data_IF_728393711239
#
_entry.id   IF_728393711239
#
_cell.length_a   1.000
_cell.length_b   1.000
_cell.length_c   1.000
_cell.angle_alpha   90.00
_cell.angle_beta   90.00
_cell.angle_gamma   90.00
#
_symmetry.space_group_name_H-M   'P 1'
#
loop_
_entity.id
_entity.type
_entity.pdbx_description
1 polymer ?
#
# COMPACT_ATOMS: atom_id res chain seq x y z
N UNK A 1 -15.13 -16.54 1.50
CA UNK A 1 -14.38 -15.34 1.09
C UNK A 1 -13.56 -14.58 1.93
N UNK A 2 -12.18 -13.88 1.27
CA UNK A 2 -10.97 -13.89 2.73
C UNK A 2 -10.80 -12.47 1.90
N UNK A 3 -11.32 -11.63 3.15
CA UNK A 3 -10.55 -10.25 2.89
C UNK A 3 -8.59 -10.27 2.87
N UNK A 4 -8.16 -9.88 1.43
CA UNK A 4 -6.84 -10.04 1.54
C UNK A 4 -5.91 -8.90 2.25
N UNK A 5 -6.47 -7.57 2.15
CA UNK A 5 -6.02 -6.46 2.18
C UNK A 5 -7.17 -5.17 3.28
N UNK A 6 -6.48 -5.21 4.49
CA UNK A 6 -7.40 -4.15 4.96
C UNK A 6 -6.81 -2.75 4.87
N UNK A 7 -5.43 -3.04 4.56
CA UNK A 7 -4.79 -0.82 4.17
C UNK A 7 -4.33 -1.23 3.09
N UNK A 8 -4.11 -0.12 2.48
CA UNK A 8 -3.05 0.13 0.99
C UNK A 8 -1.55 0.24 2.10
N UNK A 9 -0.70 -0.46 1.38
CA UNK A 9 0.92 -0.50 1.60
C UNK A 9 1.93 0.51 1.05
N UNK A 10 1.18 1.04 0.15
CA UNK A 10 2.44 2.20 -0.91
C UNK A 10 1.85 3.46 -0.40
N UNK A 11 2.70 4.62 -0.30
CA UNK A 11 2.66 6.15 -0.06
C UNK A 11 1.76 6.70 -0.50
N UNK A 12 1.05 7.23 0.39
CA UNK A 12 -0.07 8.39 0.03
C UNK A 12 0.65 9.60 -0.17
N UNK A 13 2.14 9.92 -0.07
CA UNK A 13 2.50 11.31 0.01
C UNK A 13 2.95 11.38 -1.51
N UNK A 14 3.01 10.67 -1.68
CA UNK A 14 3.88 10.14 -3.43
C UNK A 14 2.41 10.73 -4.43
N UNK A 15 1.30 9.98 -4.16
CA UNK A 15 0.42 10.11 -4.83
C UNK A 15 -0.30 11.33 -4.95
N UNK A 16 -0.61 12.38 -3.20
CA UNK A 16 -0.79 13.56 -3.11
C UNK A 16 0.22 14.83 -4.16
N UNK A 17 1.44 14.29 -4.26
CA UNK A 17 2.52 14.87 -4.98
C UNK A 17 2.22 14.88 -6.28
N UNK A 18 1.94 13.88 -7.16
CA UNK A 18 1.92 13.78 -8.28
C UNK A 18 0.20 14.32 -8.82
N UNK A 19 -0.59 13.80 -7.73
CA UNK A 19 -2.26 14.74 -7.90
C UNK A 19 -1.89 16.19 -8.25
N UNK A 20 -1.18 16.90 -7.40
CA UNK A 20 -0.74 18.20 -6.94
C UNK A 20 -0.24 18.73 -8.57
N UNK A 21 0.74 17.94 -8.81
CA UNK A 21 1.46 18.31 -10.35
C UNK A 21 0.58 18.05 -11.71
N UNK A 22 -0.32 17.15 -11.79
CA UNK A 22 -1.11 16.45 -12.78
C UNK A 22 -2.69 16.67 -12.37
N UNK A 23 -3.53 17.37 -12.34
CA UNK A 23 -4.69 17.88 -11.97
C UNK A 23 -5.88 16.62 -13.33
N UNK A 24 -6.49 16.18 -12.65
CA UNK A 24 -7.43 14.72 -13.69
C UNK A 24 -8.82 15.51 -13.38
N UNK A 25 -9.46 14.93 -14.47
CA UNK A 25 -10.94 15.11 -14.29
C UNK A 25 -11.66 14.08 -13.61
N UNK A 26 -10.66 12.68 -13.75
CA UNK A 26 -11.23 11.85 -13.26
C UNK A 26 -10.37 10.85 -12.89
N UNK A 27 -10.60 10.37 -11.14
CA UNK A 27 -9.79 9.49 -10.70
C UNK A 27 -9.88 7.95 -10.85
N UNK A 28 -9.44 7.39 -10.95
CA UNK A 28 -9.97 5.73 -11.04
C UNK A 28 -9.16 4.98 -10.23
N UNK A 29 -9.24 4.10 -9.25
CA UNK A 29 -7.67 3.16 -8.67
C UNK A 29 -8.47 2.14 -8.23
N UNK A 30 -7.47 1.33 -8.35
CA UNK A 30 -7.78 -0.30 -7.73
C UNK A 30 -7.82 -0.27 -6.12
N UNK A 31 -9.25 -0.61 -5.66
CA UNK A 31 -9.71 -0.52 -4.26
C UNK A 31 -8.77 -0.99 -3.24
N UNK A 32 -7.65 -1.86 -3.12
CA UNK A 32 -7.26 -2.38 -2.33
C UNK A 32 -8.08 -2.26 -1.09
N UNK A 33 -7.13 -1.83 -0.03
CA UNK A 33 -7.49 -1.02 1.75
C UNK A 33 -8.41 0.24 1.55
N UNK A 34 -8.31 0.89 0.53
CA UNK A 34 -9.02 1.80 0.32
C UNK A 34 -8.51 2.78 1.06
N UNK A 35 -7.31 3.45 1.83
CA UNK A 35 -6.85 4.46 2.44
C UNK A 35 -6.39 5.30 1.71
N UNK A 36 -5.89 5.24 0.25
CA UNK A 36 -5.17 5.72 -0.68
C UNK A 36 -6.46 6.79 -1.40
N UNK A 37 -8.01 6.08 -1.57
CA UNK A 37 -8.69 7.35 -1.92
C UNK A 37 -9.06 8.22 -0.48
N UNK A 38 -9.07 7.68 0.45
CA UNK A 38 -9.48 8.21 1.93
C UNK A 38 -8.57 9.38 2.23
N UNK A 39 -7.01 9.20 2.02
CA UNK A 39 -6.26 10.25 1.95
C UNK A 39 -6.67 11.54 0.51
N UNK A 40 -6.71 10.89 -0.56
CA UNK A 40 -7.01 12.27 -1.81
C UNK A 40 -7.78 12.95 -1.46
N UNK A 41 -9.30 12.15 -0.66
CA UNK A 41 -10.69 13.11 -0.60
C UNK A 41 -10.15 14.15 0.46
N UNK A 42 -9.27 13.91 1.37
CA UNK A 42 -8.51 14.75 2.59
C UNK A 42 -8.00 15.61 1.73
N UNK A 43 -6.97 15.76 0.68
CA UNK A 43 -6.33 16.34 0.13
C UNK A 43 -7.58 17.09 -1.00
N UNK A 44 -8.68 17.27 -1.14
CA UNK A 44 -9.61 17.83 -2.04
C UNK A 44 -10.10 17.08 -3.23
N UNK A 45 -9.47 16.16 -3.88
CA UNK A 45 -9.96 15.14 -4.84
C UNK A 45 -11.46 14.76 -4.52
N UNK A 46 -12.32 15.14 -5.66
CA UNK A 46 -13.38 14.43 -5.84
C UNK A 46 -13.73 13.46 -7.00
N UNK A 47 -14.49 12.86 -6.85
CA UNK A 47 -15.19 11.78 -7.59
C UNK A 47 -13.97 10.73 -7.97
N UNK A 48 -13.91 10.33 -7.23
CA UNK A 48 -12.97 8.59 -7.41
C UNK A 48 -13.42 7.64 -7.12
N UNK A 49 -13.58 6.65 -8.58
CA UNK A 49 -13.85 5.25 -8.83
C UNK A 49 -12.91 4.13 -8.12
N UNK A 50 -13.13 3.54 -6.95
CA UNK A 50 -12.63 2.51 -6.59
C UNK A 50 -13.67 1.58 -7.37
N UNK A 51 -12.13 0.54 -7.75
CA UNK A 51 -12.18 -0.69 -8.39
C UNK A 51 -11.66 -1.84 -8.13
N UNK A 52 -13.09 -2.98 -7.97
CA UNK A 52 -12.25 -3.95 -7.61
C UNK A 52 -13.04 -5.40 -7.78
N UNK A 53 -12.43 -5.96 -8.42
CA UNK A 53 -12.78 -7.79 -8.72
C UNK A 53 -13.57 -8.29 -7.66
N UNK A 54 -13.09 -8.32 -6.42
CA UNK A 54 -13.77 -8.87 -4.87
C UNK A 54 -14.36 -8.42 -4.28
N UNK A 55 -15.82 -8.57 -4.45
CA UNK A 55 -16.60 -8.09 -3.26
C UNK A 55 -16.33 -7.73 -2.00
N UNK A 56 -16.15 -8.67 -1.30
CA UNK A 56 -14.99 -8.67 0.15
C UNK A 56 -14.51 -7.59 0.18
N UNK A 57 -13.95 -6.85 -0.68
CA UNK A 57 -13.09 -5.97 -0.59
C UNK A 57 -13.56 -4.39 -0.78
N UNK A 58 -14.75 -4.54 -1.14
CA UNK A 58 -15.74 -3.41 -1.17
C UNK A 58 -16.16 -2.79 -0.29
N UNK A 59 -17.42 -4.90 0.16
CA UNK A 59 -17.45 -4.52 1.59
C UNK A 59 -16.64 -4.16 2.78
N UNK A 60 -15.22 -4.74 3.01
CA UNK A 60 -14.46 -3.91 4.04
C UNK A 60 -14.43 -2.24 3.66
N UNK A 61 -14.21 -1.72 2.40
CA UNK A 61 -13.64 -0.16 2.04
C UNK A 61 -15.25 0.41 2.85
N UNK A 62 -16.26 -0.17 2.50
CA UNK A 62 -18.10 0.05 2.74
C UNK A 62 -17.77 0.48 4.13
N UNK A 63 -17.16 -0.82 4.84
CA UNK A 63 -17.43 -0.93 6.67
C UNK A 63 -16.63 0.62 6.46
N UNK A 64 -15.04 0.66 6.34
CA UNK A 64 -14.46 1.79 7.24
C UNK A 64 -15.13 3.34 6.34
N UNK A 65 -15.85 3.22 5.42
CA UNK A 65 -16.11 4.75 4.84
C UNK A 65 -17.78 5.05 6.34
N UNK A 66 -18.36 3.92 6.59
CA UNK A 66 -19.27 4.12 7.92
C UNK A 66 -18.54 4.45 8.93
N UNK A 67 -17.53 3.90 9.05
CA UNK A 67 -16.68 3.74 10.56
C UNK A 67 -15.73 5.66 10.27
N UNK A 68 -15.32 5.82 9.03
CA UNK A 68 -14.65 7.37 9.20
C UNK A 68 -15.63 8.13 9.64
N UNK A 69 -16.87 8.47 9.41
CA UNK A 69 -18.15 9.10 9.86
C UNK A 69 -19.04 8.86 11.41
N UNK A 70 -18.77 8.03 11.91
CA UNK A 70 -18.49 7.15 13.28
C UNK A 70 -17.49 8.02 14.79
N UNK A 71 -17.75 8.82 15.69
CA UNK A 71 -17.00 9.73 16.46
C UNK A 71 -15.66 9.06 17.29
N UNK A 72 -16.38 7.51 16.87
CA UNK A 72 -15.07 7.16 17.61
C UNK A 72 -14.09 5.98 16.60
N UNK A 73 -14.05 6.71 15.12
CA UNK A 73 -13.34 6.35 14.24
C UNK A 73 -11.78 4.97 14.37
N UNK A 74 -11.31 6.25 15.48
CA UNK A 74 -10.05 5.50 15.59
C UNK A 74 -10.18 4.21 16.65
N UNK A 75 -10.97 4.27 17.10
CA UNK A 75 -11.15 2.87 17.81
C UNK A 75 -11.64 1.42 16.74
N UNK A 76 -12.67 1.72 16.24
CA UNK A 76 -13.27 1.43 15.08
C UNK A 76 -12.12 0.86 14.01
N UNK A 77 -11.37 1.64 13.91
CA UNK A 77 -9.72 1.19 13.46
C UNK A 77 -8.98 0.55 13.73
N UNK A 78 -9.08 0.58 15.13
CA UNK A 78 -8.22 -0.43 16.18
C UNK A 78 -6.94 0.50 15.98
N UNK A 79 -6.59 1.73 16.25
CA UNK A 79 -5.52 2.71 16.78
C UNK A 79 -5.21 2.65 18.12
N UNK A 80 -4.02 2.10 18.69
CA UNK A 80 -3.84 1.58 19.38
C UNK A 80 -4.55 0.32 19.91
N UNK A 81 -4.91 -0.37 19.35
CA UNK A 81 -5.28 -1.55 19.53
C UNK A 81 -5.20 -2.48 18.86
N UNK A 82 -4.38 -3.85 19.66
CA UNK A 82 -3.67 -5.01 18.73
C UNK A 82 -4.90 -5.83 18.47
N UNK A 83 -5.52 -6.01 18.81
CA UNK A 83 -6.93 -7.34 18.87
C UNK A 83 -7.64 -6.97 18.29
N UNK A 84 -8.79 -5.49 17.90
CA UNK A 84 -9.78 -5.24 16.70
C UNK A 84 -9.41 -3.87 16.21
N UNK A 85 -10.52 -3.99 15.13
CA UNK A 85 -10.35 -3.17 13.76
C UNK A 85 -10.28 -2.79 12.71
N UNK A 86 -11.01 -2.52 11.77
CA UNK A 86 -11.08 -2.92 10.57
C UNK A 86 -9.69 -2.68 10.19
N UNK A 87 -8.61 -2.32 10.10
CA UNK A 87 -7.34 -1.98 9.53
C UNK A 87 -6.72 -3.00 10.09
N UNK A 88 -7.01 -4.36 10.71
CA UNK A 88 -6.49 -5.77 11.19
C UNK A 88 -7.05 -6.59 10.39
N UNK A 89 -8.39 -7.10 10.16
CA UNK A 89 -9.25 -7.65 9.70
C UNK A 89 -8.47 -8.22 7.93
N UNK A 90 -7.22 -7.67 7.24
CA UNK A 90 -6.97 -8.67 6.27
C UNK A 90 -5.92 -9.70 6.28
N UNK A 91 -6.27 -10.39 5.39
CA UNK A 91 -5.39 -12.08 5.65
C UNK A 91 -3.77 -11.31 5.80
N UNK A 92 -3.25 -9.98 4.62
CA UNK A 92 -1.64 -10.17 5.41
C UNK A 92 -1.51 -8.92 6.40
N UNK A 93 -2.53 -8.03 7.00
CA UNK A 93 -2.43 -7.66 8.12
C UNK A 93 -2.05 -8.61 9.37
N UNK A 94 -2.96 -9.58 9.27
CA UNK A 94 -2.85 -10.68 10.32
C UNK A 94 -1.31 -11.80 10.22
N UNK A 95 -1.04 -11.57 9.57
CA UNK A 95 0.27 -12.47 8.73
C UNK A 95 1.19 -11.39 9.39
N UNK A 96 1.33 -9.93 9.41
CA UNK A 96 2.29 -9.05 10.00
C UNK A 96 2.32 -9.14 10.77
N UNK A 97 1.01 -9.15 11.70
CA UNK A 97 0.90 -9.26 13.04
C UNK A 97 1.57 -10.49 14.04
N UNK A 98 1.38 -11.43 13.18
CA UNK A 98 2.22 -12.57 13.93
C UNK A 98 4.05 -12.53 14.02
N UNK A 99 4.53 -11.42 12.80
CA UNK A 99 6.11 -11.11 13.06
C UNK A 99 5.98 -10.04 13.70
N UNK A 100 4.79 -8.93 13.94
CA UNK A 100 5.66 -8.09 15.05
C UNK A 100 4.78 -8.51 16.48
N UNK A 101 4.35 -9.59 16.86
CA UNK A 101 4.74 -10.43 17.85
C UNK A 101 5.98 -11.16 18.46
N UNK A 102 6.07 -11.70 17.42
CA UNK A 102 7.25 -12.39 17.54
C UNK A 102 8.59 -11.58 17.72
N UNK A 103 8.87 -10.14 17.13
CA UNK A 103 9.83 -9.31 17.08
C UNK A 103 10.49 -8.99 18.14
N UNK A 104 10.40 -8.65 19.34
CA UNK A 104 11.16 -8.42 20.41
C UNK A 104 12.27 -9.79 20.68
N UNK A 105 11.59 -10.80 20.61
CA UNK A 105 11.93 -12.20 20.94
C UNK A 105 13.73 -12.22 19.99
N UNK A 106 13.44 -11.78 18.93
CA UNK A 106 14.11 -11.97 17.81
C UNK A 106 15.44 -10.51 17.63
N UNK A 107 15.04 -9.58 18.34
CA UNK A 107 15.75 -8.71 18.67
C UNK A 107 16.92 -8.26 20.11
N UNK A 108 17.71 -7.56 20.10
CA UNK A 108 18.65 -7.28 21.32
C UNK A 108 17.31 -6.77 22.28
N UNK A 109 17.55 -6.84 23.54
CA UNK A 109 16.56 -6.07 24.86
C UNK A 109 16.82 -4.23 24.42
N UNK A 110 15.51 -4.12 24.45
CA UNK A 110 15.03 -2.49 24.19
C UNK A 110 15.12 -2.13 22.87
N UNK A 111 15.98 -2.76 21.89
CA UNK A 111 16.08 -2.59 20.49
C UNK A 111 14.77 -1.62 19.77
N UNK A 112 13.85 -2.36 20.10
CA UNK A 112 12.24 -2.27 19.45
C UNK A 112 11.66 -0.60 20.06
N UNK A 113 11.96 -0.25 21.38
CA UNK A 113 11.63 0.99 21.89
C UNK A 113 12.73 2.04 21.51
N UNK A 114 14.18 1.86 21.45
CA UNK A 114 14.98 2.50 20.92
C UNK A 114 14.80 2.86 19.57
N UNK A 115 14.72 2.02 18.45
CA UNK A 115 14.39 2.44 17.38
C UNK A 115 13.22 3.45 16.93
N UNK A 116 11.90 3.18 17.87
CA UNK A 116 11.26 4.18 17.92
C UNK A 116 10.85 5.79 17.90
N UNK A 117 11.64 5.90 19.15
CA UNK A 117 12.15 7.07 19.69
C UNK A 117 12.98 7.57 18.95
N UNK A 118 13.96 7.14 17.80
CA UNK A 118 15.15 7.50 17.28
C UNK A 118 14.89 8.51 16.66
N UNK A 119 14.42 9.91 16.15
CA UNK A 119 14.61 11.13 15.18
C UNK A 119 16.22 10.82 14.32
N UNK A 120 16.72 11.07 14.90
CA UNK A 120 18.54 10.76 14.70
C UNK A 120 18.65 9.98 13.48
N UNK A 121 19.08 10.04 12.53
CA UNK A 121 19.74 9.06 11.57
C UNK A 121 21.02 8.50 11.66
N UNK A 122 21.77 9.37 12.45
CA UNK A 122 22.95 8.40 12.96
C UNK A 122 22.86 7.23 13.93
N UNK A 123 22.05 7.61 14.91
CA UNK A 123 21.58 7.31 16.18
C UNK A 123 20.33 6.08 15.42
N UNK A 124 19.69 5.76 14.75
CA UNK A 124 19.19 4.55 13.39
C UNK A 124 20.60 4.18 13.15
N UNK A 125 21.37 4.53 12.64
CA UNK A 125 21.92 3.26 11.58
C UNK A 125 23.04 2.55 12.82
N UNK A 126 23.00 3.05 14.10
CA UNK A 126 23.75 2.62 15.09
C UNK A 126 22.79 1.60 15.91
N UNK A 127 21.62 2.03 16.10
CA UNK A 127 20.71 0.97 16.99
C UNK A 127 20.09 0.17 15.58
N UNK A 128 20.26 -0.04 14.16
CA UNK A 128 19.76 -1.16 13.52
C UNK A 128 21.22 -2.35 13.56
N UNK A 129 22.79 -1.75 13.52
CA UNK A 129 24.03 -2.62 13.60
C UNK A 129 23.86 -3.12 14.53
N UNK A 130 23.66 -2.35 15.68
CA UNK A 130 23.99 -3.60 17.29
C UNK A 130 22.70 -4.00 17.68
N UNK A 131 21.92 -3.53 17.84
CA UNK A 131 20.72 -4.46 18.26
C UNK A 131 19.48 -4.82 17.16
N UNK A 132 19.29 -4.69 15.82
CA UNK A 132 18.78 -5.11 14.81
C UNK A 132 19.51 -6.18 14.40
N UNK A 133 20.92 -6.42 13.98
CA UNK A 133 21.38 -7.37 13.09
C UNK A 133 21.73 -8.76 14.20
N UNK A 134 20.74 -9.43 14.17
CA UNK A 134 21.03 -10.42 14.72
C UNK A 134 20.49 -11.54 13.82
N UNK A 135 21.79 -13.04 14.33
CA UNK A 135 21.34 -13.91 13.37
C UNK A 135 19.89 -14.55 13.79
N UNK A 136 19.08 -14.39 14.43
CA UNK A 136 17.94 -14.83 15.06
C UNK A 136 16.89 -14.01 14.02
N UNK A 137 17.03 -12.70 13.87
CA UNK A 137 16.59 -12.00 13.31
C UNK A 137 16.49 -12.58 11.74
N UNK A 138 17.68 -12.45 11.16
CA UNK A 138 18.18 -12.75 9.74
C UNK A 138 17.26 -14.32 9.31
N UNK A 139 17.29 -15.48 10.31
CA UNK A 139 17.19 -16.90 10.28
C UNK A 139 15.72 -16.52 10.08
N UNK A 140 15.03 -15.82 10.98
CA UNK A 140 13.15 -15.51 10.85
C UNK A 140 12.74 -15.10 9.72
N UNK A 141 12.83 -14.24 9.35
CA UNK A 141 12.43 -13.12 8.21
C UNK A 141 12.78 -13.91 7.26
N UNK A 142 14.12 -14.79 6.94
CA UNK A 142 13.94 -15.51 5.84
C UNK A 142 13.07 -16.43 5.28
N UNK A 143 12.62 -17.40 6.70
CA UNK A 143 11.75 -18.19 6.78
C UNK A 143 10.12 -17.64 6.97
N UNK A 144 9.92 -16.61 7.60
CA UNK A 144 8.75 -15.71 7.61
C UNK A 144 8.24 -15.43 6.22
N UNK A 145 9.34 -14.39 5.57
CA UNK A 145 8.91 -13.76 4.70
C UNK A 145 9.29 -14.40 3.32
N UNK A 146 9.33 -16.13 3.57
CA UNK A 146 9.72 -16.77 2.34
C UNK A 146 8.84 -16.68 0.95
N UNK A 147 9.61 -17.21 -0.48
CA UNK A 147 8.54 -16.80 -1.15
C UNK A 147 7.21 -18.11 -1.21
N UNK A 148 7.37 -19.44 -0.57
CA UNK A 148 5.93 -19.71 -0.35
C UNK A 148 4.88 -19.05 0.29
N UNK A 149 5.25 -18.75 1.61
CA UNK A 149 4.40 -17.77 2.51
C UNK A 149 3.32 -16.50 2.12
N UNK A 150 4.81 -15.63 1.28
CA UNK A 150 4.31 -14.64 0.64
C UNK A 150 3.28 -14.78 -0.44
N UNK A 151 3.70 -16.06 -1.08
CA UNK A 151 2.45 -16.28 -2.32
C UNK A 151 1.44 -16.99 -1.76
N UNK A 152 1.13 -17.55 -0.39
CA UNK A 152 -0.30 -18.16 0.02
C UNK A 152 -0.70 -17.10 0.98
N UNK A 153 -0.19 -15.77 1.21
CA UNK A 153 -1.11 -14.58 1.60
C UNK A 153 -1.31 -14.02 0.63
N UNK A 154 -1.12 -13.48 -0.76
CA UNK A 154 -1.27 -12.87 -1.45
C UNK A 154 -2.55 -13.34 -2.65
N UNK A 155 -3.15 -11.92 -3.03
CA UNK A 155 -4.54 -12.53 -3.78
C UNK A 155 -4.13 -14.03 -4.64
N UNK A 156 -4.76 -14.89 -5.08
CA UNK A 156 -4.45 -16.00 -6.36
C UNK A 156 -3.70 -15.38 -7.48
N UNK A 157 -4.94 -14.25 -7.80
CA UNK A 157 -4.70 -13.65 -8.97
C UNK A 157 -3.17 -13.21 -9.14
N UNK A 158 -2.48 -12.95 -8.10
CA UNK A 158 -1.40 -12.09 -8.36
C UNK A 158 -0.56 -13.04 -7.95
N UNK A 159 -0.23 -14.06 -8.33
CA UNK A 159 0.52 -15.26 -7.76
C UNK A 159 1.34 -16.11 -9.34
N UNK A 160 2.00 -15.29 -9.98
CA UNK A 160 1.32 -16.02 -11.78
C UNK A 160 3.15 -16.34 -12.01
N UNK A 161 4.16 -15.63 -11.03
CA UNK A 161 5.85 -15.23 -11.08
C UNK A 161 6.74 -15.65 -9.81
N UNK A 162 6.55 -17.35 -8.98
CA UNK A 162 7.15 -17.13 -7.95
C UNK A 162 8.12 -16.79 -7.87
N UNK A 163 9.14 -17.13 -8.87
CA UNK A 163 10.48 -17.31 -9.04
C UNK A 163 11.18 -15.76 -9.29
N UNK A 164 10.22 -15.06 -9.70
CA UNK A 164 10.88 -13.11 -9.35
C UNK A 164 10.39 -12.72 -7.91
N UNK A 165 9.91 -13.18 -7.47
CA UNK A 165 9.44 -12.60 -5.65
C UNK A 165 10.88 -12.48 -4.79
N UNK A 166 11.06 -11.33 -4.38
CA UNK A 166 12.44 -11.26 -3.30
C UNK A 166 12.55 -11.90 -1.81
N UNK A 167 13.55 -12.63 -1.57
CA UNK A 167 13.64 -13.66 -0.43
C UNK A 167 13.33 -12.54 1.03
N UNK A 168 13.31 -13.67 1.54
CA UNK A 168 12.81 -13.27 3.20
C UNK A 168 13.62 -12.25 3.72
N UNK A 169 14.84 -12.46 2.93
CA UNK A 169 16.44 -11.40 3.40
C UNK A 169 16.14 -10.15 2.69
N UNK A 170 15.42 -10.17 1.81
CA UNK A 170 15.52 -8.79 1.02
C UNK A 170 14.11 -8.10 1.77
N UNK A 171 13.24 -8.84 2.09
CA UNK A 171 12.05 -8.23 3.10
C UNK A 171 12.64 -7.41 3.96
N UNK A 172 13.76 -7.81 4.81
CA UNK A 172 14.31 -7.56 6.02
C UNK A 172 15.23 -6.09 5.95
N UNK A 173 16.17 -6.43 4.89
CA UNK A 173 16.98 -4.96 4.04
C UNK A 173 16.41 -3.95 3.74
N UNK A 174 15.10 -4.41 3.05
CA UNK A 174 14.31 -2.98 2.64
C UNK A 174 14.07 -2.57 3.98
N UNK A 175 13.32 -3.62 4.80
CA UNK A 175 12.73 -2.76 5.94
C UNK A 175 13.42 -1.89 7.13
N UNK A 176 14.76 -2.41 7.23
CA UNK A 176 16.42 -1.53 7.88
C UNK A 176 16.19 -0.13 6.80
N UNK A 177 16.38 -0.64 5.42
CA UNK A 177 16.58 0.71 4.38
C UNK A 177 15.72 1.94 4.88
N UNK A 178 14.49 1.25 4.71
CA UNK A 178 13.34 2.37 5.20
C UNK A 178 13.68 3.11 6.54
N UNK A 179 13.45 2.18 7.30
CA UNK A 179 14.13 2.82 9.13
C UNK A 179 15.17 3.70 9.29
N UNK A 180 15.98 3.86 8.24
CA UNK A 180 17.36 4.87 7.93
C UNK A 180 17.09 5.97 7.08
N UNK A 181 16.10 5.70 6.08
CA UNK A 181 15.28 7.15 5.90
C UNK A 181 14.70 7.38 6.73
N UNK A 182 13.68 7.14 7.25
CA UNK A 182 12.15 7.65 7.95
C UNK A 182 12.65 7.65 9.68
N UNK A 183 11.75 8.61 10.54
CA UNK A 183 11.78 8.06 11.70
C UNK A 183 10.99 7.33 11.52
N UNK A 184 10.67 6.41 12.69
CA UNK A 184 9.51 4.87 12.54
C UNK A 184 8.19 6.19 12.84
N UNK A 185 8.43 6.85 13.67
CA UNK A 185 7.02 7.65 13.94
C UNK A 185 6.62 8.18 12.90
N UNK A 186 6.99 8.68 11.93
CA UNK A 186 6.46 9.54 10.57
C UNK A 186 6.49 8.33 9.26
N UNK A 187 6.47 7.11 9.69
CA UNK A 187 6.32 6.16 8.74
C UNK A 187 4.89 5.25 9.23
N UNK A 188 3.60 4.97 9.03
CA UNK A 188 2.60 4.64 9.61
C UNK A 188 2.97 2.78 9.55
N UNK A 189 3.79 2.62 8.22
CA UNK A 189 3.88 1.20 7.63
C UNK A 189 5.01 0.37 8.66
N UNK A 190 5.89 1.50 8.87
CA UNK A 190 7.38 0.90 9.89
C UNK A 190 6.62 0.62 11.02
N UNK A 191 5.95 1.70 11.36
CA UNK A 191 5.15 1.45 12.90
C UNK A 191 4.18 0.19 12.90
N UNK A 192 3.66 0.11 11.92
CA UNK A 192 2.15 -0.86 12.23
C UNK A 192 3.38 -2.24 11.96
N UNK A 193 4.12 -2.34 11.18
CA UNK A 193 4.90 -3.87 11.01
C UNK A 193 5.85 -4.09 12.56
N UNK A 194 6.63 -2.46 13.23
CA UNK A 194 6.88 -3.06 14.73
C UNK A 194 5.98 -3.40 15.67
N UNK A 195 4.79 -2.95 15.59
CA UNK A 195 4.07 -3.17 16.76
C UNK A 195 2.80 -3.85 16.45
N UNK A 196 1.95 -3.96 15.29
CA UNK A 196 1.60 -4.96 14.36
C UNK A 196 0.01 -4.14 14.73
N UNK A 197 0.31 -3.17 14.60
CA UNK A 197 -1.15 -1.79 15.03
C UNK A 197 -0.71 -0.44 15.06
N UNK A 198 -1.43 0.40 14.54
CA UNK A 198 -0.87 1.88 14.74
C UNK A 198 -1.13 2.48 15.56
N UNK A 199 -0.04 2.87 16.21
CA UNK A 199 0.36 3.56 17.34
C UNK A 199 0.33 5.09 17.25
N UNK A 200 -0.52 6.04 17.75
CA UNK A 200 -1.15 7.62 17.50
C UNK A 200 -1.76 7.66 16.16
N UNK A 201 -2.34 7.37 15.73
CA UNK A 201 -2.49 8.02 14.15
C UNK A 201 -2.10 8.42 13.27
N UNK A 202 -0.92 7.73 13.13
CA UNK A 202 0.05 8.30 11.94
C UNK A 202 -0.81 8.32 10.31
N UNK A 203 -2.21 7.67 10.43
CA UNK A 203 -2.95 7.84 9.19
C UNK A 203 -3.56 9.02 9.05
N UNK A 204 -3.01 9.99 8.40
CA UNK A 204 -3.88 11.35 8.18
C UNK A 204 -5.26 11.51 7.70
N UNK A 205 -5.94 10.71 7.43
CA UNK A 205 -7.47 10.54 6.56
C UNK A 205 -8.13 10.29 8.64
N UNK A 206 -7.27 9.52 9.49
CA UNK A 206 -8.12 9.35 10.89
C UNK A 206 -7.92 10.40 11.55
N UNK A 207 -7.59 11.54 11.17
CA UNK A 207 -7.51 12.90 12.34
C UNK A 207 -8.52 13.51 12.25
N UNK A 208 -9.02 13.83 13.76
CA UNK A 208 -9.98 13.93 14.11
C UNK A 208 -11.07 15.35 13.75
N UNK A 209 -9.83 16.45 13.32
CA UNK A 209 -9.79 17.90 12.57
C UNK A 209 -10.55 17.55 11.36
N UNK A 210 -10.51 16.31 10.78
CA UNK A 210 -11.36 16.56 9.16
C UNK A 210 -12.34 15.54 9.38
N UNK A 211 -13.43 16.23 8.56
CA UNK A 211 -15.10 15.42 8.12
C UNK A 211 -14.34 15.08 6.84
N UNK A 212 -14.61 13.42 6.86
CA UNK A 212 -14.75 13.21 5.59
C UNK A 212 -15.94 13.25 4.61
N UNK A 213 -15.78 14.01 3.37
CA UNK A 213 -16.88 13.71 2.59
C UNK A 213 -16.73 12.53 1.58
N UNK A 214 -17.31 11.57 2.18
CA UNK A 214 -17.21 9.72 1.53
C UNK A 214 -18.33 10.05 0.50
N UNK A 215 -19.37 11.00 0.11
CA UNK A 215 -19.63 10.81 -1.29
C UNK A 215 -19.29 11.16 -2.47
N UNK A 216 -17.81 11.68 -2.23
CA UNK A 216 -16.99 11.89 -3.48
C UNK A 216 -16.19 10.02 -4.09
N UNK A 217 -16.68 8.96 -3.74
CA UNK A 217 -16.01 7.61 -3.67
C UNK A 217 -17.74 6.75 -3.79
N UNK A 218 -16.60 6.64 -5.43
CA UNK A 218 -17.97 5.47 -6.01
C UNK A 218 -17.55 3.87 -5.98
N UNK A 219 -18.14 2.93 -5.63
CA UNK A 219 -17.09 1.13 -5.41
C UNK A 219 -18.12 0.86 -6.35
N UNK A 220 -17.26 0.43 -7.44
CA UNK A 220 -17.05 -0.26 -8.69
C UNK A 220 -16.68 -1.91 -8.65
N UNK A 221 -17.92 -2.72 -8.66
CA UNK A 221 -17.54 -4.46 -8.70
C UNK A 221 -16.97 -4.59 -9.97
N UNK A 222 -15.83 -4.89 -10.57
CA UNK A 222 -15.39 -5.20 -11.72
C UNK A 222 -14.29 -5.50 -11.86
N UNK A 223 -13.75 -6.05 -12.77
CA UNK A 223 -12.73 -6.56 -12.95
C UNK A 223 -11.83 -4.84 -13.88
N UNK A 224 -10.76 -4.19 -13.05
CA UNK A 224 -9.94 -3.51 -13.42
C UNK A 224 -9.47 -3.30 -14.66
N UNK A 225 -9.25 -4.35 -15.66
CA UNK A 225 -8.94 -4.22 -16.94
C UNK A 225 -10.38 -3.98 -17.46
N UNK A 226 -10.91 -4.74 -17.88
CA UNK A 226 -12.34 -4.41 -18.30
C UNK A 226 -13.01 -3.18 -17.85
N UNK A 227 -12.73 -2.57 -16.51
CA UNK A 227 -13.74 -1.12 -16.52
C UNK A 227 -13.25 -0.23 -17.24
N UNK A 228 -11.07 -0.11 -17.40
CA UNK A 228 -10.60 0.60 -18.15
C UNK A 228 -10.66 0.83 -19.62
N UNK A 229 -11.14 -0.15 -20.23
CA UNK A 229 -11.51 -0.26 -21.46
C UNK A 229 -13.44 0.34 -21.85
N UNK A 230 -14.01 0.21 -21.02
CA UNK A 230 -14.78 1.44 -21.12
C UNK A 230 -15.23 2.51 -21.22
N UNK A 231 -13.96 3.13 -20.10
CA UNK A 231 -14.17 4.51 -19.87
C UNK A 231 -14.14 5.39 -21.66
N UNK A 232 -15.06 6.38 -21.00
CA UNK A 232 -14.99 7.43 -22.15
C UNK A 232 -13.44 8.01 -22.03
N UNK A 233 -12.89 8.51 -23.44
CA UNK A 233 -11.99 9.13 -23.52
C UNK A 233 -11.66 10.91 -22.72
N UNK A 234 -10.62 11.21 -21.99
CA UNK A 234 -10.84 12.16 -20.79
C UNK A 234 -9.54 12.30 -20.45
N UNK A 235 -9.20 13.09 -19.61
CA UNK A 235 -8.02 13.38 -18.96
C UNK A 235 -8.12 12.79 -17.77
N UNK A 236 -7.60 11.49 -17.29
CA UNK A 236 -7.75 10.58 -16.23
C UNK A 236 -6.38 10.36 -15.44
N UNK A 237 -6.87 9.90 -13.92
CA UNK A 237 -5.80 9.81 -13.05
C UNK A 237 -6.08 8.39 -12.64
N UNK A 238 -5.57 7.08 -13.71
CA UNK A 238 -5.59 6.09 -13.52
C UNK A 238 -4.89 4.98 -12.49
N UNK A 239 -4.96 4.83 -11.62
CA UNK A 239 -3.88 4.40 -10.51
C UNK A 239 -3.79 2.36 -10.45
N UNK A 240 -3.00 1.77 -10.85
CA UNK A 240 -3.73 0.15 -10.48
C UNK A 240 -2.32 -0.42 -9.61
N UNK A 241 -2.15 0.43 -8.79
CA UNK A 241 -1.39 0.13 -7.40
C UNK A 241 -0.33 -1.21 -7.94
N UNK A 242 -0.31 -2.91 -7.35
CA UNK A 242 0.82 -3.26 -7.40
C UNK A 242 0.11 -4.66 -8.62
N UNK A 243 -1.23 -4.40 -9.24
CA UNK A 243 -1.83 -5.41 -9.72
C UNK A 243 -0.78 -5.62 -11.13
N UNK A 244 0.15 -4.97 -11.84
CA UNK A 244 1.01 -5.53 -12.93
C UNK A 244 2.07 -6.50 -12.83
N UNK A 245 2.52 -6.58 -11.42
CA UNK A 245 3.60 -7.19 -10.54
C UNK A 245 2.90 -8.78 -10.48
N UNK A 246 1.78 -8.87 -10.07
CA UNK A 246 1.30 -10.21 -9.99
C UNK A 246 0.68 -10.54 -11.12
N UNK A 247 0.59 -10.11 -12.36
CA UNK A 247 0.06 -10.39 -13.60
C UNK A 247 1.14 -10.92 -14.60
N UNK A 248 0.57 -11.28 -16.16
CA UNK A 248 1.41 -12.01 -17.45
C UNK A 248 1.79 -10.47 -18.24
N UNK A 249 3.02 -10.75 -18.28
CA UNK A 249 3.15 -9.60 -19.54
C UNK A 249 2.61 -9.17 -20.35
N UNK A 250 1.78 -10.21 -20.78
CA UNK A 250 0.44 -10.14 -21.94
C UNK A 250 -0.61 -9.13 -21.48
N UNK A 251 -0.65 -9.22 -20.31
CA UNK A 251 -1.72 -8.59 -19.86
C UNK A 251 -1.48 -7.14 -19.18
N UNK A 252 0.22 -6.86 -18.91
CA UNK A 252 0.36 -5.74 -18.90
C UNK A 252 0.67 -4.89 -20.37
N UNK A 253 0.94 -5.78 -21.20
CA UNK A 253 0.65 -5.02 -22.83
C UNK A 253 -0.68 -4.25 -23.28
N UNK A 254 -1.89 -5.08 -22.51
CA UNK A 254 -3.13 -5.24 -23.27
C UNK A 254 -3.99 -4.08 -22.05
N UNK A 255 -3.49 -3.92 -20.59
CA UNK A 255 -3.17 -2.81 -19.91
C UNK A 255 -3.04 -0.72 -20.35
N UNK A 256 -2.00 -1.51 -20.73
CA UNK A 256 -1.03 0.13 -21.40
C UNK A 256 -1.83 -0.08 -22.86
N UNK A 257 -2.36 -0.55 -23.30
CA UNK A 257 -2.69 -0.51 -24.76
C UNK A 257 -4.42 0.41 -23.99
N UNK A 258 -4.94 -0.33 -23.18
CA UNK A 258 -6.59 0.22 -22.61
C UNK A 258 -6.22 1.51 -22.18
N UNK A 259 -5.42 1.59 -21.40
CA UNK A 259 -5.07 3.29 -20.42
C UNK A 259 -4.61 4.67 -21.89
N UNK A 260 -4.00 3.58 -22.92
CA UNK A 260 -3.51 4.74 -23.65
C UNK A 260 -4.72 5.32 -24.54
N UNK A 261 -5.61 3.78 -25.41
CA UNK A 261 -6.91 4.13 -25.67
C UNK A 261 -7.98 5.08 -25.02
N UNK A 262 -7.95 5.95 -23.74
CA UNK A 262 -8.31 6.26 -23.11
C UNK A 262 -7.95 7.65 -22.45
N UNK A 263 -7.22 7.84 -23.02
CA UNK A 263 -6.53 8.62 -22.02
C UNK A 263 -6.55 10.17 -23.22
N UNK A 264 -6.47 11.03 -22.75
CA UNK A 264 -6.22 12.55 -23.73
C UNK A 264 -5.13 12.72 -22.82
N UNK A 265 -4.24 14.06 -23.41
CA UNK A 265 -2.92 14.66 -23.15
C UNK A 265 -3.33 15.06 -22.02
N UNK A 266 -2.02 15.07 -21.40
CA UNK A 266 -2.14 15.26 -19.53
C UNK A 266 -2.48 14.24 -18.61
N UNK A 267 -3.14 13.18 -18.89
CA UNK A 267 -3.68 11.92 -18.34
C UNK A 267 -2.66 11.30 -17.68
N UNK A 268 -2.76 10.75 -16.26
CA UNK A 268 -1.66 10.14 -15.49
C UNK A 268 -2.05 8.84 -15.66
N UNK A 269 -1.17 7.64 -15.62
CA UNK A 269 -1.37 6.74 -15.21
C UNK A 269 -0.11 5.60 -14.42
N UNK A 270 -0.29 5.30 -12.89
CA UNK A 270 0.51 5.26 -11.92
C UNK A 270 -0.29 3.46 -11.15
N UNK A 271 1.59 2.86 -10.85
CA UNK A 271 1.34 1.55 -11.14
C UNK A 271 3.22 1.46 -10.08
N UNK A 272 2.33 0.67 -9.27
CA UNK A 272 3.98 0.24 -8.12
C UNK A 272 4.98 -0.72 -8.53
N UNK A 273 6.23 -0.45 -8.58
CA UNK A 273 7.18 -1.86 -8.86
C UNK A 273 8.20 -1.87 -7.42
N UNK A 274 7.81 -3.20 -7.00
CA UNK A 274 7.43 -2.96 -5.25
C UNK A 274 8.77 -4.45 -5.43
N UNK A 275 9.13 -5.23 -6.50
CA UNK A 275 9.61 -6.33 -6.63
C UNK A 275 10.38 -6.53 -7.73
N UNK A 276 10.18 -6.05 -8.96
CA UNK A 276 10.63 -5.97 -10.14
C UNK A 276 10.28 -5.11 -11.02
N UNK A 277 11.07 -4.80 -11.84
CA UNK A 277 10.61 -3.41 -13.12
C UNK A 277 9.58 -4.22 -14.12
N UNK A 278 8.54 -3.29 -14.47
CA UNK A 278 7.94 -3.43 -15.56
C UNK A 278 7.78 -3.10 -16.79
N UNK A 279 7.96 -4.29 -17.92
CA UNK A 279 8.57 -3.79 -19.14
C UNK A 279 7.37 -3.08 -19.89
N UNK A 280 7.78 -2.28 -20.04
CA UNK A 280 6.88 -0.60 -20.60
C UNK A 280 6.37 -0.87 -22.03
N UNK A 281 6.07 -0.97 -22.73
CA UNK A 281 6.10 -1.17 -23.94
C UNK A 281 6.83 0.08 -24.93
N UNK A 282 7.03 -0.41 -25.62
CA UNK A 282 7.66 1.27 -27.04
C UNK A 282 6.89 2.05 -27.26
N UNK A 283 5.46 1.15 -28.19
CA UNK A 283 4.27 2.25 -28.72
C UNK A 283 3.63 3.03 -27.35
N UNK A 284 3.67 2.52 -25.89
CA UNK A 284 3.86 3.37 -25.01
C UNK A 284 4.73 4.36 -24.65
N UNK A 285 6.12 4.09 -24.26
CA UNK A 285 6.91 5.45 -24.02
C UNK A 285 6.81 6.37 -25.27
N UNK A 286 7.05 5.89 -26.16
CA UNK A 286 6.37 7.49 -27.75
C UNK A 286 5.68 8.28 -27.19
N UNK A 287 4.41 7.84 -26.41
CA UNK A 287 3.62 8.81 -26.35
C UNK A 287 3.47 9.53 -24.85
N UNK A 288 3.86 8.70 -24.00
CA UNK A 288 4.19 8.90 -22.38
C UNK A 288 5.56 9.10 -21.95
N UNK A 289 5.74 10.32 -21.22
CA UNK A 289 6.84 10.35 -20.80
C UNK A 289 6.67 9.35 -19.23
N UNK A 290 7.29 8.74 -19.01
CA UNK A 290 7.79 8.11 -17.60
C UNK A 290 8.71 8.53 -16.85
N UNK A 291 8.01 8.86 -15.32
CA UNK A 291 8.63 9.51 -14.42
C UNK A 291 8.73 8.79 -12.99
N UNK A 292 9.89 7.95 -12.99
CA UNK A 292 10.26 7.17 -11.78
C UNK A 292 10.28 8.09 -10.57
N UNK A 293 9.71 7.39 -9.70
CA UNK A 293 9.64 8.36 -8.11
C UNK A 293 10.23 7.27 -7.55
N UNK A 294 11.20 7.19 -6.76
CA UNK A 294 11.84 6.29 -5.56
C UNK A 294 10.75 6.55 -4.67
N UNK A 295 10.14 5.27 -4.99
CA UNK A 295 9.31 4.67 -3.62
C UNK A 295 9.73 5.13 -2.23
N UNK A 296 9.49 6.07 -1.26
CA UNK A 296 10.76 6.32 -0.03
C UNK A 296 9.45 5.73 0.76
#
# INVERSE_FOLDING_TARGET
MILHYAQSWEDTHLLKQIIGKHPAQYHHMIASGGDHAFSLVKFGVEHINLVDSEVIQLEHIQSKIKALEHPKREILFGINDVNNGLLHSGRLEKYLRKFSAILPLLLRPGARNSIIDCISKEERVRIIKEKWETKRLRLVSSLFFSKKNINDIRHPGLSSDISKSPSGVNYLENFKLKALQYPIKENPYLDYIIHGYHKNSSLDYLKKSWAPKTSSLTLIHQDFFSYVKKLKTAIHFIHASDIMEGTSSKFNDRLFQAVDEVSESNSTFLYWEHRYEINVPESFKKKWVQINMNVI
#
